data_IF_778678968434
#
_entry.id   IF_778678968434
#
_cell.length_a   1.000
_cell.length_b   1.000
_cell.length_c   1.000
_cell.angle_alpha   90.00
_cell.angle_beta   90.00
_cell.angle_gamma   90.00
#
_symmetry.space_group_name_H-M   'P 1'
#
loop_
_entity.id
_entity.type
_entity.pdbx_description
1 polymer ?
#
# COMPACT_ATOMS: atom_id res chain seq x y z
N UNK A 1 -1.17 14.81 21.21
CA UNK A 1 -1.28 13.07 20.20
C UNK A 1 -2.42 12.80 19.06
N UNK A 2 -3.57 13.24 19.55
CA UNK A 2 -4.25 13.23 18.39
C UNK A 2 -4.53 14.34 16.93
N UNK A 3 -4.03 15.90 17.91
CA UNK A 3 -4.04 16.78 17.11
C UNK A 3 -2.73 16.63 16.01
N UNK A 4 -1.05 16.02 17.03
CA UNK A 4 -0.33 16.16 15.93
C UNK A 4 -0.60 14.69 15.19
N UNK A 5 -1.06 13.64 14.53
CA UNK A 5 -1.69 12.72 14.27
C UNK A 5 -2.62 13.45 13.11
N UNK A 6 -3.25 14.27 13.25
CA UNK A 6 -4.07 14.89 12.24
C UNK A 6 -3.31 15.76 11.68
N UNK A 7 -2.69 16.95 12.20
CA UNK A 7 -1.76 17.64 11.66
C UNK A 7 -1.16 16.92 10.52
N UNK A 8 -0.06 15.68 10.81
CA UNK A 8 0.84 15.20 9.97
C UNK A 8 0.38 14.50 8.57
N UNK A 9 -1.53 13.90 9.34
CA UNK A 9 -2.22 13.46 8.42
C UNK A 9 -2.15 14.75 7.00
N UNK A 10 -2.94 15.92 7.65
CA UNK A 10 -2.94 16.90 6.54
C UNK A 10 -2.12 17.62 5.94
N UNK A 11 -0.54 17.63 6.45
CA UNK A 11 0.72 17.44 6.21
C UNK A 11 0.65 17.10 5.06
N UNK A 12 0.72 15.53 4.68
CA UNK A 12 1.19 14.58 4.20
C UNK A 12 -0.13 14.73 3.00
N UNK A 13 -1.12 14.74 3.10
CA UNK A 13 -2.32 15.71 2.25
C UNK A 13 -1.86 16.50 1.23
N UNK A 14 -1.40 17.13 2.21
CA UNK A 14 -1.10 18.76 1.40
C UNK A 14 0.52 18.58 0.86
N UNK A 15 1.43 17.86 1.04
CA UNK A 15 2.22 17.72 0.12
C UNK A 15 1.97 16.76 -1.16
N UNK A 16 0.96 15.80 -1.03
CA UNK A 16 0.27 15.18 -2.03
C UNK A 16 -0.69 15.81 -3.13
N UNK A 17 -1.35 16.55 -2.27
CA UNK A 17 -2.08 17.48 -3.69
C UNK A 17 -1.14 18.52 -4.43
N UNK A 18 -0.13 19.02 -3.70
CA UNK A 18 0.94 19.91 -4.29
C UNK A 18 1.62 18.45 -5.41
N UNK A 19 1.83 17.30 -5.31
CA UNK A 19 2.57 16.60 -5.77
C UNK A 19 1.20 16.47 -7.20
N UNK A 20 0.21 15.83 -6.75
CA UNK A 20 -0.59 15.80 -7.92
C UNK A 20 -0.53 17.08 -9.07
N UNK A 21 -0.83 18.44 -8.27
CA UNK A 21 -0.93 19.33 -9.19
C UNK A 21 0.57 19.51 -9.89
N UNK A 22 1.93 19.64 -9.02
CA UNK A 22 2.95 19.84 -10.04
C UNK A 22 2.87 18.11 -10.91
N UNK A 23 2.79 17.40 -10.91
CA UNK A 23 2.45 16.13 -12.13
C UNK A 23 1.56 16.77 -13.66
N UNK A 24 0.41 16.94 -12.83
CA UNK A 24 -0.94 17.70 -13.66
C UNK A 24 -0.50 18.57 -14.56
N UNK A 25 0.85 19.62 -13.55
CA UNK A 25 1.68 20.93 -14.88
C UNK A 25 2.61 20.68 -15.81
N UNK A 26 3.00 19.29 -15.05
CA UNK A 26 4.75 18.32 -15.86
C UNK A 26 3.68 17.88 -16.87
N UNK A 27 3.23 17.37 -16.93
CA UNK A 27 2.19 16.74 -18.06
C UNK A 27 1.45 17.37 -19.32
N UNK A 28 0.95 18.73 -18.64
CA UNK A 28 0.19 19.85 -19.39
C UNK A 28 1.29 20.55 -20.12
N UNK A 29 2.48 20.71 -19.57
CA UNK A 29 3.77 21.12 -19.98
C UNK A 29 4.54 20.54 -21.60
N UNK A 30 4.26 19.22 -20.98
CA UNK A 30 4.92 17.93 -22.31
C UNK A 30 4.44 18.39 -23.22
N UNK A 31 2.92 17.95 -23.19
CA UNK A 31 1.66 18.34 -24.01
C UNK A 31 1.67 19.66 -24.77
N UNK A 32 2.18 20.46 -24.05
CA UNK A 32 1.96 21.59 -25.11
C UNK A 32 2.83 21.79 -25.45
N UNK A 33 3.95 21.31 -25.26
CA UNK A 33 5.72 21.51 -25.69
C UNK A 33 5.81 20.65 -27.32
N UNK A 34 5.30 19.56 -27.47
CA UNK A 34 4.71 18.63 -28.23
C UNK A 34 3.67 19.00 -29.83
N UNK A 35 2.91 20.03 -29.00
CA UNK A 35 1.53 20.55 -29.40
C UNK A 35 2.50 22.29 -30.62
N UNK A 36 3.37 22.73 -29.65
CA UNK A 36 3.72 24.17 -30.25
C UNK A 36 4.87 23.76 -31.35
N UNK A 37 5.49 22.10 -30.93
CA UNK A 37 6.65 21.45 -32.04
C UNK A 37 5.95 21.48 -33.55
N UNK A 38 4.76 20.67 -33.04
CA UNK A 38 3.98 20.60 -34.61
C UNK A 38 3.69 21.41 -35.03
N UNK A 39 2.76 22.48 -34.66
CA UNK A 39 2.76 23.72 -35.50
C UNK A 39 3.52 24.55 -36.24
N UNK A 40 4.34 24.30 -35.29
CA UNK A 40 5.78 25.18 -35.61
C UNK A 40 6.78 24.61 -36.71
N UNK A 41 6.24 22.87 -37.42
CA UNK A 41 7.06 22.32 -38.66
C UNK A 41 5.86 22.58 -39.57
N UNK A 42 4.73 22.32 -39.64
CA UNK A 42 3.31 22.12 -40.15
C UNK A 42 4.13 24.29 -40.81
N UNK A 43 3.93 25.39 -40.08
CA UNK A 43 4.45 26.37 -40.52
C UNK A 43 5.47 26.86 -41.18
N UNK A 44 6.77 26.10 -40.84
CA UNK A 44 7.89 26.10 -41.37
C UNK A 44 7.95 25.59 -42.90
N UNK A 45 7.28 24.34 -42.93
CA UNK A 45 7.10 23.69 -44.19
C UNK A 45 6.30 24.36 -45.29
N UNK A 46 5.60 25.27 -44.92
CA UNK A 46 4.36 26.32 -46.38
C UNK A 46 6.15 27.20 -46.29
N UNK A 47 6.63 27.64 -45.71
CA UNK A 47 7.47 28.51 -45.51
C UNK A 47 8.52 28.42 -46.78
N UNK A 48 9.02 27.27 -46.19
CA UNK A 48 10.59 26.72 -46.37
C UNK A 48 9.94 26.08 -48.22
N UNK A 49 8.47 25.84 -48.53
CA UNK A 49 8.07 25.74 -50.09
C UNK A 49 8.12 27.20 -50.93
N UNK A 50 8.01 28.15 -50.14
CA UNK A 50 7.65 29.47 -50.98
C UNK A 50 6.00 29.67 -51.19
N UNK A 51 5.34 29.06 -50.02
CA UNK A 51 3.77 29.27 -50.23
C UNK A 51 3.15 30.53 -49.29
N UNK A 52 4.02 31.39 -49.57
CA UNK A 52 3.47 32.71 -48.64
C UNK A 52 2.14 32.64 -48.63
N UNK A 53 1.17 32.51 -49.29
CA UNK A 53 -0.39 32.78 -49.75
C UNK A 53 -1.10 31.78 -48.23
N UNK A 54 -0.35 30.51 -48.17
CA UNK A 54 -0.88 29.17 -47.59
C UNK A 54 -0.70 29.09 -45.89
N UNK A 55 -0.01 30.12 -45.78
CA UNK A 55 1.16 30.26 -44.18
C UNK A 55 -0.27 30.88 -43.26
N UNK A 56 -1.04 31.18 -43.59
CA UNK A 56 -2.13 31.78 -42.68
C UNK A 56 -3.41 30.58 -42.53
N UNK A 57 -3.74 30.00 -43.30
CA UNK A 57 -4.37 28.82 -43.46
C UNK A 57 -3.80 27.61 -42.44
N UNK A 58 -2.72 27.13 -42.79
CA UNK A 58 -1.63 26.18 -42.20
C UNK A 58 -1.93 26.68 -40.80
N UNK A 59 -1.77 27.89 -40.36
CA UNK A 59 -1.39 28.31 -38.53
C UNK A 59 -2.62 28.04 -38.26
N UNK A 60 -3.60 28.14 -38.65
CA UNK A 60 -4.98 28.09 -38.24
C UNK A 60 -5.42 26.36 -37.83
N UNK A 61 -5.05 25.47 -39.21
CA UNK A 61 -4.82 23.92 -39.11
C UNK A 61 -3.60 23.38 -38.13
N UNK A 62 -2.62 24.27 -37.76
CA UNK A 62 -1.36 24.08 -37.25
C UNK A 62 -2.36 23.54 -35.78
N UNK A 63 -2.87 24.96 -35.24
CA UNK A 63 -3.22 25.78 -33.82
C UNK A 63 -4.60 24.65 -33.96
N UNK A 64 -5.21 24.34 -34.47
CA UNK A 64 -6.00 23.06 -34.00
C UNK A 64 -5.75 21.70 -33.97
N UNK A 65 -5.34 21.10 -34.86
CA UNK A 65 -4.63 20.68 -34.54
C UNK A 65 -3.98 20.40 -33.54
N UNK A 66 -2.96 20.88 -33.25
CA UNK A 66 -1.98 21.19 -31.53
C UNK A 66 -2.77 21.34 -30.69
N UNK A 67 -4.24 21.74 -30.34
CA UNK A 67 -5.36 22.32 -29.91
C UNK A 67 -6.07 20.51 -29.43
N UNK A 68 -6.42 19.80 -30.45
CA UNK A 68 -7.16 18.48 -30.29
C UNK A 68 -5.68 17.72 -29.65
N UNK A 69 -4.63 18.04 -30.08
CA UNK A 69 -3.13 16.27 -29.67
C UNK A 69 -3.21 17.28 -28.15
N UNK A 70 -3.18 18.06 -27.96
CA UNK A 70 -3.14 18.89 -26.31
C UNK A 70 -4.40 17.89 -25.84
N UNK A 71 -5.35 18.23 -26.06
CA UNK A 71 -6.25 17.42 -25.29
C UNK A 71 -6.16 15.87 -25.93
N UNK A 72 -6.13 15.20 -26.56
CA UNK A 72 -5.62 13.82 -26.68
C UNK A 72 -4.27 13.09 -25.76
N UNK A 73 -3.50 13.45 -25.79
CA UNK A 73 -2.66 13.38 -24.95
C UNK A 73 -2.43 13.24 -23.40
N UNK A 74 -2.98 14.77 -22.69
CA UNK A 74 -3.43 14.94 -21.53
C UNK A 74 -4.46 13.94 -21.35
N UNK A 75 -5.03 13.55 -22.14
CA UNK A 75 -6.19 12.61 -21.66
C UNK A 75 -5.33 10.90 -21.46
N UNK A 76 -4.42 10.27 -22.42
CA UNK A 76 -4.27 8.91 -22.30
C UNK A 76 -2.87 9.08 -21.40
N UNK A 77 -2.50 9.99 -21.12
CA UNK A 77 -1.07 10.05 -20.03
C UNK A 77 -1.73 9.87 -18.70
N UNK A 78 -2.47 8.35 -18.32
CA UNK A 78 -2.67 7.80 -16.93
C UNK A 78 -1.42 7.58 -16.50
N UNK A 79 -0.80 8.32 -15.34
CA UNK A 79 0.26 7.57 -15.11
C UNK A 79 0.02 7.10 -13.57
N UNK A 80 0.77 6.19 -12.77
CA UNK A 80 0.51 5.94 -11.31
C UNK A 80 0.76 6.58 -10.44
N UNK A 81 -0.17 7.33 -10.16
CA UNK A 81 -0.31 8.51 -9.63
C UNK A 81 0.17 8.35 -7.44
N UNK A 82 1.08 8.52 -7.14
CA UNK A 82 1.63 8.72 -5.27
C UNK A 82 -0.09 8.49 -4.65
N UNK A 83 -0.68 9.72 -4.87
CA UNK A 83 -1.77 9.56 -4.09
C UNK A 83 -2.76 8.57 -4.09
N UNK A 84 -3.03 8.25 -5.75
CA UNK A 84 -4.04 6.62 -6.06
C UNK A 84 -3.44 5.44 -5.02
N UNK A 85 -2.37 5.31 -4.79
CA UNK A 85 -1.68 4.16 -3.95
C UNK A 85 -1.98 4.39 -2.66
N UNK A 86 -1.60 5.30 -2.31
CA UNK A 86 -1.92 5.81 -0.77
C UNK A 86 -3.34 5.31 -0.43
N UNK A 87 -4.34 6.23 -1.46
CA UNK A 87 -5.79 5.58 -1.34
C UNK A 87 -6.09 4.30 -1.42
N UNK A 88 -5.81 3.85 -2.35
CA UNK A 88 -5.59 2.01 -2.46
C UNK A 88 -4.95 1.51 -1.22
N UNK A 89 -3.83 1.88 -0.58
CA UNK A 89 -3.52 1.52 0.39
C UNK A 89 -4.58 1.56 1.66
N UNK A 90 -5.25 2.90 1.76
CA UNK A 90 -6.11 2.95 2.74
C UNK A 90 -7.51 2.15 2.83
N UNK A 91 -8.20 1.72 1.37
CA UNK A 91 -8.98 0.89 1.50
C UNK A 91 -8.71 -0.52 1.83
N UNK A 92 -7.65 -0.81 1.21
CA UNK A 92 -7.19 -1.97 1.49
C UNK A 92 -6.87 -2.38 3.60
N UNK A 93 -6.49 -1.43 4.44
CA UNK A 93 -6.44 -1.71 5.38
C UNK A 93 -8.06 -1.27 5.97
N UNK A 94 -9.23 -0.94 5.60
CA UNK A 94 -10.37 -0.36 5.36
C UNK A 94 -11.15 -2.02 5.36
N UNK A 95 -10.41 -2.88 4.49
CA UNK A 95 -11.29 -3.90 4.07
C UNK A 95 -11.01 -4.95 5.12
N UNK A 96 -9.63 -4.95 5.46
CA UNK A 96 -9.47 -6.01 6.59
C UNK A 96 -9.43 -5.38 8.19
N UNK A 97 -9.98 -4.35 8.26
CA UNK A 97 -10.71 -3.87 9.36
C UNK A 97 -12.11 -4.57 9.78
N UNK A 98 -12.85 -4.03 8.69
CA UNK A 98 -14.03 -4.72 8.54
C UNK A 98 -14.14 -6.29 8.47
N UNK A 99 -13.23 -6.94 7.78
CA UNK A 99 -13.32 -8.18 8.15
C UNK A 99 -13.00 -9.08 9.54
N UNK A 100 -12.13 -8.33 10.07
CA UNK A 100 -11.87 -8.86 11.36
C UNK A 100 -12.43 -7.86 12.65
N UNK A 101 -13.23 -7.37 11.72
CA UNK A 101 -14.22 -6.40 12.88
C UNK A 101 -15.79 -7.90 13.30
N UNK A 102 -15.49 -9.14 12.65
CA UNK A 102 -15.86 -10.10 12.47
C UNK A 102 -16.09 -11.45 13.31
N UNK A 103 -14.47 -10.93 13.97
CA UNK A 103 -14.38 -11.84 15.26
C UNK A 103 -14.73 -11.59 16.25
N UNK A 104 -15.31 -12.93 17.06
CA UNK A 104 -15.99 -12.63 18.15
C UNK A 104 -15.14 -11.59 19.58
N UNK A 105 -16.80 -11.35 20.21
CA UNK A 105 -16.32 -10.33 21.31
C UNK A 105 -14.88 -11.35 22.36
N UNK A 106 -14.65 -12.03 22.43
CA UNK A 106 -12.97 -12.59 22.69
C UNK A 106 -11.63 -12.02 21.97
N UNK A 107 -11.68 -11.44 21.31
CA UNK A 107 -10.71 -10.56 20.37
C UNK A 107 -10.80 -9.05 20.88
N UNK A 108 -9.68 -8.82 21.05
CA UNK A 108 -9.29 -7.20 21.01
C UNK A 108 -8.71 -6.76 20.03
N UNK A 109 -9.15 -6.05 18.93
CA UNK A 109 -8.26 -5.14 17.90
C UNK A 109 -7.57 -3.98 18.13
N UNK A 110 -6.63 -3.81 17.66
CA UNK A 110 -5.99 -2.48 17.88
C UNK A 110 -5.37 -2.37 16.00
N UNK A 111 -5.87 -0.75 16.01
CA UNK A 111 -5.41 -0.34 14.66
C UNK A 111 -4.26 0.82 14.39
N UNK A 112 -3.83 0.48 13.70
CA UNK A 112 -1.94 1.18 13.43
C UNK A 112 -0.92 1.85 14.74
N UNK A 113 -0.96 0.54 15.46
CA UNK A 113 -0.15 0.70 16.55
C UNK A 113 1.37 1.26 16.09
N UNK A 114 1.28 2.21 16.76
CA UNK A 114 2.91 2.82 16.88
C UNK A 114 4.02 2.69 18.08
N UNK A 115 4.86 1.56 17.51
CA UNK A 115 5.71 1.14 19.09
C UNK A 115 7.22 1.59 18.26
N UNK A 116 7.80 2.50 19.24
CA UNK A 116 9.36 2.79 19.59
C UNK A 116 10.17 1.21 19.22
N UNK A 117 10.98 1.71 18.05
CA UNK A 117 12.05 0.70 17.47
C UNK A 117 13.52 1.34 17.03
N UNK A 118 14.27 1.39 17.70
CA UNK A 118 16.01 2.02 17.85
C UNK A 118 16.26 1.37 16.62
N UNK A 119 16.23 0.51 16.07
CA UNK A 119 16.80 -0.10 14.60
C UNK A 119 16.26 0.18 13.92
N UNK A 120 14.91 1.01 13.96
CA UNK A 120 14.36 1.93 12.54
C UNK A 120 14.71 3.51 12.28
N UNK A 121 15.11 3.63 10.80
CA UNK A 121 16.03 4.98 10.98
C UNK A 121 14.66 6.06 11.41
N UNK A 122 13.46 6.12 11.83
CA UNK A 122 12.43 6.89 12.34
C UNK A 122 11.91 6.66 14.15
N UNK A 123 13.04 5.94 14.03
CA UNK A 123 12.30 5.35 15.77
C UNK A 123 11.48 4.73 16.72
N UNK A 124 10.67 4.53 15.13
CA UNK A 124 9.80 3.86 15.10
C UNK A 124 9.20 2.64 14.65
N UNK A 125 7.85 1.89 14.38
CA UNK A 125 7.71 0.89 13.91
C UNK A 125 5.94 0.75 13.91
N UNK A 126 5.00 0.88 12.80
CA UNK A 126 3.75 0.89 12.59
C UNK A 126 3.75 -0.59 12.15
N UNK A 127 2.32 -1.28 13.07
CA UNK A 127 1.90 -2.10 12.97
C UNK A 127 0.27 -2.39 12.68
N UNK A 128 0.01 -2.34 11.52
CA UNK A 128 -1.26 -1.99 10.60
C UNK A 128 -2.42 -2.58 11.68
N UNK A 129 -2.54 -3.82 11.99
CA UNK A 129 -3.47 -4.69 12.88
C UNK A 129 -2.72 -5.61 14.07
N UNK A 130 -3.12 -5.50 15.07
CA UNK A 130 -3.05 -6.33 16.09
C UNK A 130 -4.09 -6.68 16.78
N UNK A 131 -4.56 -8.34 16.54
CA UNK A 131 -5.59 -8.65 17.51
C UNK A 131 -4.85 -9.55 18.76
N UNK A 132 -6.26 -9.35 19.62
CA UNK A 132 -5.54 -10.61 21.16
C UNK A 132 -6.39 -11.00 21.07
N UNK A 133 -6.57 -12.13 21.05
CA UNK A 133 -7.36 -13.63 22.16
C UNK A 133 -7.49 -13.49 23.33
N UNK A 134 -7.98 -14.89 23.33
CA UNK A 134 -7.85 -15.24 25.01
C UNK A 134 -6.42 -16.29 24.93
N UNK A 135 -6.01 -16.70 24.24
CA UNK A 135 -5.36 -17.75 23.53
C UNK A 135 -3.87 -17.32 22.78
N UNK A 136 -3.84 -16.14 21.89
CA UNK A 136 -2.63 -15.44 21.10
C UNK A 136 -2.46 -14.06 20.83
N UNK A 137 -1.79 -14.15 20.23
CA UNK A 137 -1.67 -12.18 20.02
C UNK A 137 -1.60 -12.77 18.27
N UNK A 138 -2.31 -11.72 17.21
CA UNK A 138 -1.82 -11.49 15.76
C UNK A 138 -1.58 -10.63 15.55
N UNK A 139 -0.38 -10.03 14.96
CA UNK A 139 -0.05 -9.28 13.75
C UNK A 139 -0.30 -9.40 12.59
N UNK A 140 -1.28 -8.44 11.93
CA UNK A 140 -1.66 -8.44 10.87
C UNK A 140 -1.39 -7.68 9.66
N UNK A 141 -0.32 -7.57 8.54
CA UNK A 141 -0.20 -6.89 7.45
C UNK A 141 -0.86 -6.75 6.15
N UNK A 142 -1.21 -5.23 6.24
CA UNK A 142 -2.30 -5.17 4.68
C UNK A 142 -1.10 -5.12 3.80
N UNK A 143 -1.62 -6.02 2.30
CA UNK A 143 -0.57 -5.36 1.07
C UNK A 143 -2.23 -5.22 0.45
N UNK A 144 -2.10 -4.28 -0.28
CA UNK A 144 -2.98 -3.92 -1.56
C UNK A 144 -2.73 -3.66 -3.04
N UNK A 145 -1.55 -4.81 -3.26
CA UNK A 145 -1.79 -5.10 -4.49
C UNK A 145 -2.47 -6.31 -5.36
N UNK A 146 -3.00 -5.45 -6.85
CA UNK A 146 -3.32 -6.58 -7.71
C UNK A 146 -2.18 -7.24 -8.13
N UNK A 147 -2.64 -8.11 -9.02
CA UNK A 147 -1.85 -9.02 -10.20
C UNK A 147 -1.02 -10.64 -9.18
N UNK A 148 -0.35 -11.07 -10.14
CA UNK A 148 0.38 -12.11 -9.84
C UNK A 148 1.40 -12.06 -8.66
N UNK A 149 1.33 -12.41 -7.56
CA UNK A 149 2.22 -12.49 -6.58
C UNK A 149 2.96 -13.22 -6.52
N UNK A 150 4.61 -13.31 -6.78
CA UNK A 150 5.14 -14.68 -6.48
C UNK A 150 5.60 -14.59 -4.68
N UNK A 151 5.07 -15.57 -4.12
CA UNK A 151 5.53 -15.77 -2.57
C UNK A 151 6.51 -16.58 -2.16
N UNK A 152 7.65 -15.83 -2.33
CA UNK A 152 9.19 -16.19 -1.76
C UNK A 152 9.70 -16.40 -0.53
N UNK A 153 9.10 -16.96 0.65
CA UNK A 153 9.68 -16.78 2.32
C UNK A 153 11.42 -16.64 2.00
N UNK A 154 12.05 -16.59 1.66
CA UNK A 154 13.50 -16.44 2.27
C UNK A 154 13.82 -15.61 1.06
N UNK A 155 13.17 -14.71 -0.02
CA UNK A 155 13.52 -13.48 -0.88
C UNK A 155 13.66 -12.43 0.10
N UNK A 156 14.64 -11.53 -0.55
CA UNK A 156 14.56 -10.03 -0.12
C UNK A 156 13.44 -8.97 -0.46
N UNK A 157 12.83 -9.55 -1.92
CA UNK A 157 11.96 -8.88 -3.00
C UNK A 157 11.46 -10.08 -3.47
N UNK A 158 9.81 -9.56 -3.48
CA UNK A 158 8.82 -10.39 -4.12
C UNK A 158 8.44 -9.89 -5.32
N UNK A 159 8.36 -11.19 -6.34
CA UNK A 159 8.26 -10.35 -7.69
C UNK A 159 6.40 -10.30 -7.48
N UNK A 160 5.95 -9.10 -8.66
CA UNK A 160 4.45 -8.88 -8.73
C UNK A 160 4.03 -8.46 -10.02
N UNK A 161 3.60 -9.31 -11.01
CA UNK A 161 3.46 -9.60 -11.97
C UNK A 161 2.18 -9.28 -12.77
N UNK A 162 1.89 -7.65 -13.01
CA UNK A 162 0.24 -6.91 -13.76
C UNK A 162 -0.03 -7.03 -15.20
N UNK A 163 -0.76 -7.18 -15.51
CA UNK A 163 -1.01 -6.60 -16.61
C UNK A 163 -1.76 -5.39 -17.12
N UNK A 164 -1.52 -4.56 -18.11
CA UNK A 164 -1.20 -3.04 -17.86
C UNK A 164 -2.85 -3.08 -19.01
N UNK A 165 -3.88 -2.19 -19.19
CA UNK A 165 -4.94 -2.03 -19.75
C UNK A 165 -4.86 -2.58 -21.35
N UNK A 166 -3.60 -2.16 -22.11
CA UNK A 166 -2.99 -2.90 -23.17
C UNK A 166 -2.82 -4.28 -22.90
N UNK A 167 -2.97 -4.98 -22.28
CA UNK A 167 -2.84 -6.26 -22.09
C UNK A 167 -1.25 -6.70 -22.19
N UNK A 168 -0.26 -5.78 -21.92
CA UNK A 168 1.03 -5.83 -21.67
C UNK A 168 0.95 -6.03 -19.98
N UNK A 169 1.79 -7.09 -20.16
CA UNK A 169 2.63 -7.65 -18.93
C UNK A 169 4.03 -7.26 -18.01
N UNK A 170 4.15 -7.01 -17.10
CA UNK A 170 5.25 -6.02 -16.20
C UNK A 170 5.53 -6.67 -15.08
N UNK A 171 6.56 -6.52 -14.51
CA UNK A 171 6.98 -6.89 -12.90
C UNK A 171 7.18 -5.43 -12.37
N UNK A 172 6.75 -5.85 -11.22
CA UNK A 172 7.57 -4.59 -10.27
C UNK A 172 7.14 -5.79 -9.39
N UNK A 173 8.96 -4.89 -8.41
CA UNK A 173 9.19 -5.91 -6.89
C UNK A 173 9.02 -4.94 -5.93
N UNK A 174 8.46 -6.03 -5.00
CA UNK A 174 7.95 -5.42 -3.56
C UNK A 174 9.15 -5.77 -2.69
N UNK A 175 8.95 -5.03 -1.13
CA UNK A 175 9.67 -5.87 -0.28
C UNK A 175 8.77 -7.06 0.44
N UNK A 176 9.88 -8.17 0.64
CA UNK A 176 9.07 -9.30 1.50
C UNK A 176 8.54 -8.64 2.42
N UNK A 177 6.83 -8.74 2.52
CA UNK A 177 6.21 -8.95 3.80
C UNK A 177 6.53 -9.38 5.25
N UNK A 178 6.66 -11.05 4.73
CA UNK A 178 7.20 -12.17 6.04
C UNK A 178 8.30 -11.22 6.51
N UNK A 179 8.98 -10.38 6.14
CA UNK A 179 10.42 -9.71 6.68
C UNK A 179 10.09 -8.59 7.47
N UNK A 180 9.02 -8.37 6.50
CA UNK A 180 8.35 -6.68 7.62
C UNK A 180 7.72 -7.38 8.99
N UNK A 181 6.54 -8.02 8.79
CA UNK A 181 6.03 -8.54 10.42
C UNK A 181 6.84 -9.43 10.84
N UNK A 182 8.09 -10.38 10.86
CA UNK A 182 9.26 -10.34 11.39
C UNK A 182 9.35 -9.04 12.62
N UNK A 183 9.95 -7.92 11.98
CA UNK A 183 10.43 -6.87 12.71
C UNK A 183 9.59 -6.21 13.43
N UNK A 184 8.30 -6.40 12.75
CA UNK A 184 6.84 -6.20 13.69
C UNK A 184 6.70 -6.95 15.18
N UNK A 185 6.58 -8.57 14.44
CA UNK A 185 6.53 -9.40 16.17
C UNK A 185 7.63 -8.86 16.99
N UNK A 186 8.63 -8.91 16.47
CA UNK A 186 9.70 -9.07 17.44
C UNK A 186 9.83 -6.96 18.17
N UNK A 187 9.58 -5.97 17.53
CA UNK A 187 9.43 -4.32 17.92
C UNK A 187 8.27 -5.00 19.02
N UNK A 188 7.23 -5.87 18.76
CA UNK A 188 6.15 -5.84 20.05
C UNK A 188 6.52 -6.67 20.99
N UNK A 189 7.61 -7.88 20.85
CA UNK A 189 8.52 -8.70 21.88
C UNK A 189 9.30 -7.79 23.07
N UNK A 190 9.93 -6.90 22.38
CA UNK A 190 10.46 -5.78 23.16
C UNK A 190 10.11 -5.11 23.54
N UNK A 191 9.23 -4.52 23.00
CA UNK A 191 7.52 -3.26 23.83
C UNK A 191 7.00 -3.99 24.96
N UNK A 192 6.43 -5.20 24.49
CA UNK A 192 6.34 -5.75 26.12
C UNK A 192 7.43 -6.16 27.28
N UNK A 193 8.63 -6.48 26.79
CA UNK A 193 9.24 -6.85 27.36
C UNK A 193 9.98 -6.08 28.45
N UNK A 194 10.44 -4.58 28.38
CA UNK A 194 10.59 -3.24 28.49
C UNK A 194 9.25 -2.58 29.15
N UNK A 195 8.00 -3.34 29.44
CA UNK A 195 7.14 -3.03 30.04
C UNK A 195 6.79 -3.81 30.94
N UNK A 196 7.60 -4.69 31.26
CA UNK A 196 7.61 -5.97 32.13
C UNK A 196 6.50 -7.06 31.89
N UNK A 197 6.26 -7.43 31.02
CA UNK A 197 5.06 -8.38 30.62
C UNK A 197 6.00 -9.19 29.93
N UNK A 198 5.78 -10.48 30.24
CA UNK A 198 6.87 -11.77 29.81
C UNK A 198 5.55 -12.57 29.29
N UNK A 199 5.64 -13.01 27.90
CA UNK A 199 4.27 -13.15 27.04
C UNK A 199 5.16 -14.92 26.63
N UNK A 200 6.38 -15.59 27.35
CA UNK A 200 6.41 -16.94 27.50
C UNK A 200 5.62 -17.89 27.12
N UNK A 201 5.49 -18.88 26.11
CA UNK A 201 4.62 -19.68 25.95
C UNK A 201 3.41 -19.14 24.82
N UNK A 202 3.57 -17.73 25.30
CA UNK A 202 1.63 -16.86 24.36
C UNK A 202 2.12 -16.91 22.89
N UNK A 203 1.54 -17.40 22.26
CA UNK A 203 2.16 -17.67 20.60
C UNK A 203 1.76 -16.30 20.27
N UNK A 204 2.56 -15.58 19.41
CA UNK A 204 3.03 -14.28 18.33
C UNK A 204 2.72 -14.87 17.01
N UNK A 205 1.30 -14.82 16.25
CA UNK A 205 1.11 -15.52 14.63
C UNK A 205 1.10 -13.62 14.01
N UNK A 206 1.97 -13.60 13.03
CA UNK A 206 2.11 -12.60 11.66
C UNK A 206 1.76 -13.56 10.48
N UNK A 207 0.27 -12.58 10.17
CA UNK A 207 -0.10 -12.70 8.90
C UNK A 207 0.38 -11.82 7.99
N UNK A 208 0.41 -11.79 6.96
CA UNK A 208 0.28 -10.75 5.30
C UNK A 208 -1.39 -11.30 4.99
N UNK A 209 -2.05 -10.25 4.54
CA UNK A 209 -3.16 -10.20 4.33
C UNK A 209 -3.02 -9.35 2.74
N UNK A 210 -3.39 -9.88 1.62
CA UNK A 210 -3.72 -9.45 0.26
C UNK A 210 -5.12 -9.00 0.40
N UNK A 211 -5.59 -8.08 0.51
CA UNK A 211 -6.70 -7.46 0.77
C UNK A 211 -7.38 -7.13 -1.24
N UNK A 212 -6.31 -6.87 -1.76
CA UNK A 212 -7.22 -6.95 -3.11
C UNK A 212 -7.86 -8.09 -3.72
N UNK A 213 -8.95 -7.87 -4.41
CA UNK A 213 -9.70 -8.80 -5.01
C UNK A 213 -9.00 -9.40 -6.20
N UNK A 214 -8.11 -8.39 -7.02
CA UNK A 214 -7.02 -8.77 -8.03
C UNK A 214 -6.12 -9.83 -7.79
N UNK A 215 -5.70 -9.53 -6.46
CA UNK A 215 -4.34 -10.19 -6.01
C UNK A 215 -4.42 -11.89 -5.95
N UNK A 216 -3.31 -12.07 -6.79
CA UNK A 216 -3.08 -13.82 -7.39
C UNK A 216 -2.14 -14.50 -6.64
N UNK A 217 -2.00 -15.08 -5.66
CA UNK A 217 -0.99 -15.20 -4.97
C UNK A 217 -0.61 -16.96 -5.67
N UNK A 218 1.01 -17.18 -5.80
CA UNK A 218 1.39 -18.11 -6.29
C UNK A 218 1.27 -18.92 -5.67
N UNK A 219 1.01 -18.94 -4.22
CA UNK A 219 0.39 -20.37 -3.03
C UNK A 219 0.20 -19.54 -2.06
N UNK A 220 -0.59 -19.72 -1.87
CA UNK A 220 -0.79 -19.32 0.15
C UNK A 220 0.02 -20.06 0.95
N UNK A 221 0.78 -19.13 1.56
CA UNK A 221 2.41 -19.55 2.33
C UNK A 221 1.55 -20.04 4.05
N UNK A 222 1.93 -21.39 4.99
CA UNK A 222 1.72 -21.44 6.07
C UNK A 222 2.64 -21.83 6.56
N UNK A 223 3.45 -21.20 7.90
CA UNK A 223 4.80 -21.29 8.10
C UNK A 223 4.28 -23.31 8.95
N UNK A 224 5.17 -24.15 8.93
CA UNK A 224 5.04 -25.45 9.49
C UNK A 224 4.17 -25.12 11.04
N UNK A 225 4.78 -24.40 12.01
CA UNK A 225 4.13 -24.10 12.92
C UNK A 225 2.92 -23.46 13.36
N UNK A 226 2.74 -22.74 12.30
CA UNK A 226 1.64 -21.85 12.12
C UNK A 226 1.79 -20.83 12.59
N UNK A 227 2.85 -20.19 12.89
CA UNK A 227 2.57 -18.66 13.48
C UNK A 227 3.29 -17.92 12.40
N UNK A 228 3.25 -18.15 11.26
CA UNK A 228 3.56 -16.97 9.99
C UNK A 228 2.29 -17.93 8.98
N UNK A 229 2.14 -16.73 8.51
CA UNK A 229 1.17 -16.74 6.98
C UNK A 229 1.01 -15.62 6.35
N UNK A 230 0.84 -15.84 4.83
CA UNK A 230 0.36 -15.22 3.40
C UNK A 230 -0.52 -15.76 3.07
N UNK A 231 -1.80 -15.05 2.93
CA UNK A 231 -3.01 -15.43 2.67
C UNK A 231 -3.97 -13.82 1.46
N UNK A 232 -4.67 -14.60 0.77
CA UNK A 232 -5.63 -13.82 0.67
C UNK A 232 -6.78 -13.44 1.60
N UNK A 233 -7.23 -12.44 1.11
CA UNK A 233 -8.51 -12.08 2.04
C UNK A 233 -9.88 -12.87 3.00
N UNK A 234 -10.12 -13.86 1.89
CA UNK A 234 -11.01 -14.76 2.49
C UNK A 234 -10.41 -15.43 3.26
N UNK A 235 -9.34 -15.66 3.45
CA UNK A 235 -8.47 -17.05 4.39
C UNK A 235 -8.46 -16.53 5.57
N UNK A 236 -8.29 -14.91 5.94
CA UNK A 236 -8.24 -14.32 7.51
C UNK A 236 -8.97 -14.96 8.38
N UNK A 237 -10.14 -15.07 8.09
CA UNK A 237 -10.62 -15.78 9.47
C UNK A 237 -10.80 -17.14 9.32
N UNK A 238 -11.25 -17.83 8.44
CA UNK A 238 -10.66 -19.58 8.76
C UNK A 238 -9.49 -19.80 9.14
N UNK A 239 -8.16 -19.18 9.11
CA UNK A 239 -6.84 -19.25 9.55
C UNK A 239 -6.73 -18.86 10.85
N UNK A 240 -7.45 -17.99 11.72
CA UNK A 240 -7.28 -17.50 12.62
C UNK A 240 -8.10 -18.44 13.98
N UNK A 241 -9.43 -18.60 13.05
CA UNK A 241 -10.22 -19.61 14.06
C UNK A 241 -9.79 -21.11 14.34
N UNK A 242 -8.98 -21.83 13.14
CA UNK A 242 -8.41 -22.31 13.33
C UNK A 242 -7.17 -22.69 14.10
N UNK A 243 -6.28 -21.55 13.71
CA UNK A 243 -5.15 -21.76 14.68
C UNK A 243 -5.61 -21.89 16.29
N UNK A 244 -6.74 -21.02 16.41
CA UNK A 244 -7.14 -20.66 17.69
C UNK A 244 -7.58 -22.25 18.50
N UNK A 245 -8.23 -22.97 17.64
CA UNK A 245 -8.69 -24.48 18.18
C UNK A 245 -7.27 -25.25 18.79
N UNK A 246 -6.06 -24.87 18.00
CA UNK A 246 -5.38 -25.39 18.99
C UNK A 246 -4.24 -25.09 20.13
N UNK A 247 -4.81 -23.93 20.38
CA UNK A 247 -3.84 -23.08 21.62
C UNK A 247 -4.64 -23.03 22.59
N UNK A 248 -3.17 -23.36 23.53
CA UNK A 248 -4.05 -22.60 25.12
C UNK A 248 -4.22 -21.65 25.46
N UNK A 249 -5.11 -21.62 26.44
CA UNK A 249 -5.72 -19.97 27.09
C UNK A 249 -4.48 -19.84 27.64
N UNK A 250 -4.30 -18.47 27.54
CA UNK A 250 -3.35 -17.09 27.92
C UNK A 250 -3.61 -16.80 29.10
N UNK A 251 -2.56 -16.62 30.55
CA UNK A 251 -3.26 -16.27 31.32
C UNK A 251 -4.16 -14.45 31.20
N UNK A 252 -5.16 -14.56 32.48
CA UNK A 252 -5.65 -13.34 32.08
C UNK A 252 -4.97 -11.99 32.38
N UNK A 253 -4.20 -12.12 33.57
CA UNK A 253 -3.61 -10.95 34.21
C UNK A 253 -2.36 -10.83 33.09
N UNK A 254 -1.70 -11.45 31.90
CA UNK A 254 -1.04 -10.96 31.00
C UNK A 254 -1.41 -10.02 29.90
N UNK A 255 -2.73 -10.77 29.77
CA UNK A 255 -3.78 -10.45 28.35
C UNK A 255 -4.30 -9.05 28.51
N UNK A 256 -4.62 -8.70 30.23
CA UNK A 256 -5.21 -7.68 30.43
C UNK A 256 -4.27 -6.69 30.38
N UNK A 257 -2.84 -6.91 30.71
CA UNK A 257 -1.43 -5.99 30.96
C UNK A 257 -0.97 -5.48 29.24
N UNK A 258 -1.53 -6.53 28.18
CA UNK A 258 -0.70 -6.09 27.19
C UNK A 258 -1.95 -5.13 26.87
N UNK A 259 -2.98 -5.78 27.13
CA UNK A 259 -4.27 -4.43 26.21
C UNK A 259 -4.15 -3.52 26.85
N UNK A 260 -3.64 -2.78 27.71
CA UNK A 260 -3.68 -1.55 28.32
C UNK A 260 -2.31 -0.93 28.13
N UNK A 261 -1.52 -1.72 27.64
CA UNK A 261 -0.14 -0.89 27.46
C UNK A 261 -0.60 -0.46 25.60
N UNK A 262 -1.08 -1.29 24.82
CA UNK A 262 -1.15 -1.31 23.74
C UNK A 262 -2.92 -0.09 23.40
N UNK A 263 -3.67 0.33 24.34
CA UNK A 263 -4.34 1.20 24.59
C UNK A 263 -4.16 2.44 24.49
N UNK A 264 -2.78 2.99 24.80
CA UNK A 264 -1.88 3.65 25.02
C UNK A 264 -0.85 4.25 23.64
N UNK A 265 -0.84 2.95 22.72
CA UNK A 265 -0.38 3.37 21.64
C UNK A 265 -0.96 4.28 20.77
#
# INVERSE_FOLDING_TARGET
MAIESRLKKNRLFLRFTWARLRNYLIRARKSLYASIILCGLIVGVDLYLGNVEFVTQSLEIGITLAFILFVFFFLITKDDNPVDIIISGAEGETTVLDELKKLDNNFVLFNRVILPDEKSTVGNREIDFITISRKGIYIVEVKNNRGYIEVENMAERWNVSKTSQNNKVYAKTIKNPIRQTFAQKKVLQTFLYNQKIYIKGVPVVTIVIFANEDAQLSENFIADDANQAVLSLENLIPFIKAKEEYLEKMPTRSRRKIIRKLEKK
#
